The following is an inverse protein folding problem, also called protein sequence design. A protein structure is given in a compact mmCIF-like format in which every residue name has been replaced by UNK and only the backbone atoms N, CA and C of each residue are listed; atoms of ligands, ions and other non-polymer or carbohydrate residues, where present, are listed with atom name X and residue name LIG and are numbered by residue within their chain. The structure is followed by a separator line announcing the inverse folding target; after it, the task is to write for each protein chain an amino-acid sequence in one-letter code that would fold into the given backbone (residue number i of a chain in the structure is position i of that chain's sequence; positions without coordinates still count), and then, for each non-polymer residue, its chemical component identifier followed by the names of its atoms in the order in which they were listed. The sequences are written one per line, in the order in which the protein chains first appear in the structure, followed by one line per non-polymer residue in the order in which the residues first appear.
data_IF_986599815285
#
_entry.id   IF_986599815285
#
_cell.length_a   1.000
_cell.length_b   1.000
_cell.length_c   1.000
_cell.angle_alpha   90.00
_cell.angle_beta   90.00
_cell.angle_gamma   90.00
#
_symmetry.space_group_name_H-M   'P 1'
#
loop_
_entity.id
_entity.type
_entity.pdbx_description
1 polymer ?
#
# COMPACT_ATOMS: atom_id res chain seq x y z
N UNK A 1 -21.40 -30.87 -17.97
CA UNK A 1 -19.94 -31.67 -18.85
C UNK A 1 -20.11 -29.75 -18.87
N UNK A 2 -19.56 -28.72 -17.90
CA UNK A 2 -18.71 -27.58 -18.27
C UNK A 2 -17.46 -27.49 -18.49
N UNK A 3 -17.32 -26.99 -20.23
CA UNK A 3 -16.38 -26.77 -20.84
C UNK A 3 -16.46 -25.78 -22.35
N UNK A 4 -16.06 -24.63 -22.21
CA UNK A 4 -15.46 -23.81 -23.47
C UNK A 4 -15.22 -22.70 -22.63
N UNK A 5 -13.83 -22.76 -22.91
CA UNK A 5 -12.97 -21.14 -21.94
C UNK A 5 -12.76 -20.76 -23.66
N UNK A 6 -13.68 -19.70 -23.32
CA UNK A 6 -13.34 -18.31 -24.51
C UNK A 6 -13.06 -17.59 -23.98
N UNK A 7 -11.99 -16.88 -24.87
CA UNK A 7 -10.89 -16.01 -24.66
C UNK A 7 -10.00 -15.70 -23.57
N UNK A 8 -8.55 -15.08 -23.52
CA UNK A 8 -7.81 -15.13 -22.39
C UNK A 8 -8.78 -14.41 -21.42
N UNK A 9 -9.01 -14.65 -20.30
CA UNK A 9 -9.51 -14.40 -19.34
C UNK A 9 -8.48 -14.27 -18.15
N UNK A 10 -7.61 -12.74 -17.22
CA UNK A 10 -6.84 -12.54 -16.23
C UNK A 10 -7.66 -11.92 -15.18
N UNK A 11 -7.93 -12.25 -14.40
CA UNK A 11 -7.88 -11.38 -12.84
C UNK A 11 -6.64 -11.24 -12.38
N UNK A 12 -6.72 -9.58 -11.83
CA UNK A 12 -5.39 -9.02 -11.35
C UNK A 12 -6.38 -8.47 -10.29
N UNK A 13 -5.09 -8.22 -9.26
CA UNK A 13 -5.79 -7.48 -7.75
C UNK A 13 -4.88 -6.16 -8.40
N UNK A 14 -5.12 -4.98 -8.05
CA UNK A 14 -4.76 -3.88 -8.73
C UNK A 14 -4.31 -2.42 -7.67
N UNK A 15 -4.15 -3.04 -6.49
CA UNK A 15 -3.27 -2.30 -5.42
C UNK A 15 -3.15 -2.72 -4.03
N UNK A 16 -3.75 -1.88 -3.60
CA UNK A 16 -3.84 -1.81 -1.68
C UNK A 16 -4.38 -3.87 -1.28
N UNK A 17 -3.40 -4.03 -0.57
CA UNK A 17 -4.02 -5.28 0.32
C UNK A 17 -4.44 -5.26 2.11
N UNK A 18 -5.10 -5.94 2.68
CA UNK A 18 -5.29 -5.84 4.00
C UNK A 18 -3.60 -5.74 4.75
N UNK A 19 -3.67 -4.58 5.44
CA UNK A 19 -2.19 -4.62 6.38
C UNK A 19 -2.71 -5.55 7.38
N UNK A 20 -1.31 -6.50 7.70
CA UNK A 20 -0.87 -7.48 8.65
C UNK A 20 -1.37 -6.79 9.62
N UNK A 21 -1.59 -7.85 11.04
CA UNK A 21 -1.69 -7.15 12.54
C UNK A 21 -0.30 -6.57 12.48
N UNK A 22 1.32 -7.14 12.05
CA UNK A 22 2.69 -6.80 12.61
C UNK A 22 2.79 -5.26 11.86
N UNK A 23 2.23 -5.06 10.71
CA UNK A 23 2.40 -4.17 9.94
C UNK A 23 1.85 -2.78 10.41
N UNK A 24 0.27 -2.79 11.04
CA UNK A 24 -0.66 -2.20 11.71
C UNK A 24 0.35 -1.66 13.23
N UNK A 25 0.65 -2.39 13.84
CA UNK A 25 1.63 -2.32 15.42
C UNK A 25 2.99 -1.53 14.91
N UNK A 26 3.53 -1.81 14.16
CA UNK A 26 4.73 -1.34 13.58
C UNK A 26 4.44 0.40 13.40
N UNK A 27 3.51 0.61 12.47
CA UNK A 27 3.03 2.01 12.05
C UNK A 27 2.81 2.37 13.12
N UNK A 28 2.09 2.13 13.94
CA UNK A 28 1.77 2.73 15.28
C UNK A 28 2.69 3.09 16.65
N UNK A 29 3.85 2.06 16.58
CA UNK A 29 5.14 2.14 17.06
C UNK A 29 6.08 3.19 16.55
N UNK A 30 5.83 3.42 15.09
CA UNK A 30 6.84 4.57 14.59
C UNK A 30 6.27 6.09 14.61
N UNK A 31 4.81 5.64 14.78
CA UNK A 31 4.06 7.27 14.89
C UNK A 31 4.42 7.78 16.79
N UNK A 32 4.37 7.00 17.76
CA UNK A 32 5.19 7.37 18.68
C UNK A 32 6.17 7.53 19.32
N UNK A 33 7.29 7.09 17.66
CA UNK A 33 8.90 7.55 18.19
C UNK A 33 9.21 6.13 18.88
N UNK A 34 8.84 5.12 19.10
CA UNK A 34 9.16 3.79 19.99
C UNK A 34 10.20 2.95 19.05
N UNK A 35 10.17 3.22 17.43
CA UNK A 35 11.26 2.39 16.09
C UNK A 35 11.37 3.73 15.72
N UNK A 36 12.58 3.47 14.96
CA UNK A 36 13.44 4.36 13.52
C UNK A 36 12.38 3.74 12.49
N UNK A 37 13.16 4.77 11.44
CA UNK A 37 11.97 4.64 9.79
C UNK A 37 12.93 3.60 9.72
N UNK A 38 13.63 2.93 9.77
CA UNK A 38 14.64 1.64 9.46
C UNK A 38 13.99 0.48 9.91
N UNK A 39 13.33 0.30 11.26
CA UNK A 39 13.15 -0.34 11.76
C UNK A 39 11.88 -0.61 11.17
N UNK A 40 10.72 0.47 11.28
CA UNK A 40 9.01 0.24 10.29
C UNK A 40 9.83 -0.36 8.92
N UNK A 41 10.71 0.32 8.40
CA UNK A 41 11.44 0.11 6.82
C UNK A 41 11.46 -1.53 6.64
N UNK A 42 11.64 -2.17 7.95
CA UNK A 42 12.50 -3.61 7.50
C UNK A 42 10.96 -4.41 8.01
N UNK A 43 10.33 -3.80 8.55
CA UNK A 43 8.83 -4.46 8.85
C UNK A 43 7.78 -4.39 7.54
N UNK A 44 8.01 -2.99 7.29
CA UNK A 44 7.13 -3.37 5.44
C UNK A 44 7.99 -3.98 4.62
N UNK A 45 9.13 -4.36 4.93
CA UNK A 45 9.87 -5.32 3.37
C UNK A 45 9.20 -6.51 3.76
N UNK A 46 9.39 -7.51 5.09
CA UNK A 46 8.84 -8.37 5.33
C UNK A 46 7.41 -8.88 4.75
N UNK A 47 6.86 -8.21 4.99
CA UNK A 47 5.10 -8.21 5.40
C UNK A 47 5.24 -7.84 3.55
N UNK A 48 5.79 -7.05 2.86
CA UNK A 48 5.40 -7.37 1.18
C UNK A 48 6.14 -8.49 0.49
N UNK A 49 7.41 -9.16 0.88
CA UNK A 49 7.69 -10.53 1.02
C UNK A 49 6.75 -11.43 0.62
N UNK A 50 5.66 -11.16 2.07
CA UNK A 50 4.81 -12.31 2.47
C UNK A 50 3.72 -11.73 1.48
N UNK A 51 3.32 -10.54 1.42
CA UNK A 51 1.83 -10.29 0.06
C UNK A 51 2.74 -10.76 -1.28
N UNK A 52 3.31 -11.01 -1.34
CA UNK A 52 4.19 -11.14 -3.17
C UNK A 52 4.11 -12.41 -2.98
N UNK A 53 4.47 -13.32 -1.88
CA UNK A 53 4.51 -15.15 -1.87
C UNK A 53 3.29 -15.75 -2.03
N UNK A 54 1.86 -14.77 -1.07
CA UNK A 54 0.90 -14.99 -1.23
C UNK A 54 0.13 -15.03 -2.38
N UNK A 55 0.50 -14.16 -3.26
CA UNK A 55 -0.05 -13.81 -4.30
C UNK A 55 0.23 -14.93 -5.42
N UNK A 56 1.53 -15.24 -5.51
CA UNK A 56 2.57 -16.00 -6.66
C UNK A 56 1.40 -17.82 -6.05
N UNK A 57 1.50 -18.31 -4.70
CA UNK A 57 1.09 -19.27 -4.55
C UNK A 57 -0.93 -19.51 -4.47
N UNK A 58 -1.31 -18.23 -4.77
CA UNK A 58 -2.95 -18.85 -5.43
C UNK A 58 -2.81 -18.55 -6.66
N UNK A 59 -1.62 -18.46 -7.39
CA UNK A 59 -1.20 -18.41 -8.79
C UNK A 59 -1.41 -16.66 -9.69
N UNK A 60 -1.48 -15.49 -9.61
CA UNK A 60 -1.80 -14.44 -9.52
C UNK A 60 -0.47 -14.45 -10.55
N UNK A 61 -0.83 -13.43 -11.30
CA UNK A 61 0.43 -13.18 -12.85
C UNK A 61 0.34 -11.54 -12.60
N UNK A 62 -0.38 -10.99 -11.77
CA UNK A 62 -0.25 -9.71 -11.49
C UNK A 62 0.30 -9.53 -10.29
N UNK A 63 1.23 -9.18 -9.67
CA UNK A 63 1.88 -8.87 -8.39
C UNK A 63 1.54 -7.88 -7.56
N UNK A 64 1.18 -6.87 -7.07
CA UNK A 64 1.37 -6.10 -5.73
C UNK A 64 1.81 -5.74 -4.59
N UNK A 65 2.62 -4.56 -4.29
CA UNK A 65 3.43 -4.72 -3.07
C UNK A 65 2.47 -4.45 -1.46
N UNK A 66 0.91 -4.74 -2.06
CA UNK A 66 -0.50 -4.35 -1.10
C UNK A 66 -0.25 -3.10 -0.41
N UNK A 67 0.80 -1.81 -1.62
CA UNK A 67 0.48 -0.38 -1.05
C UNK A 67 1.05 -0.09 0.39
N UNK A 68 1.45 -1.44 0.84
CA UNK A 68 1.96 -1.36 2.19
C UNK A 68 2.90 -0.34 3.05
N UNK A 69 3.66 0.46 1.82
CA UNK A 69 4.15 1.34 2.42
C UNK A 69 3.84 3.01 2.31
N UNK A 70 2.30 2.94 2.02
CA UNK A 70 2.21 4.26 1.64
C UNK A 70 0.89 4.67 2.69
N UNK A 71 0.57 5.61 3.00
CA UNK A 71 -0.85 5.99 3.61
C UNK A 71 -1.98 6.45 2.93
N UNK A 72 -1.91 7.10 1.84
CA UNK A 72 -2.95 7.46 0.87
C UNK A 72 -2.46 7.57 -0.42
N UNK A 73 -2.94 6.72 -1.65
CA UNK A 73 -2.22 6.13 -2.51
C UNK A 73 -2.26 7.71 -3.55
N UNK A 74 -3.00 8.48 -3.40
CA UNK A 74 -3.20 9.99 -4.57
C UNK A 74 -2.41 11.65 -3.65
N UNK A 75 -2.50 11.00 -1.97
CA UNK A 75 -2.00 12.65 -1.77
C UNK A 75 -0.58 11.61 -1.34
N UNK A 76 -0.01 10.80 -1.53
CA UNK A 76 1.41 10.20 -1.07
C UNK A 76 2.15 10.55 -2.44
N UNK A 77 1.61 10.45 -3.10
CA UNK A 77 2.20 11.03 -4.61
C UNK A 77 2.02 12.28 -5.36
N UNK A 78 1.29 12.57 -4.40
CA UNK A 78 1.03 14.56 -4.97
C UNK A 78 2.51 15.16 -3.60
N UNK A 79 2.41 14.86 -2.54
CA UNK A 79 2.79 15.41 -1.81
C UNK A 79 4.72 15.36 -2.15
N UNK A 80 4.87 14.30 -3.73
CA UNK A 80 6.22 14.22 -3.92
C UNK A 80 7.04 15.74 -4.68
N UNK A 81 5.73 15.91 -5.45
CA UNK A 81 5.99 17.47 -6.20
C UNK A 81 6.68 18.77 -5.56
N UNK A 82 7.55 19.00 -5.72
CA UNK A 82 8.16 20.47 -5.52
C UNK A 82 6.87 21.56 -5.64
N UNK A 83 6.62 22.32 -4.37
CA UNK A 83 5.81 23.49 -4.39
C UNK A 83 4.35 22.72 -3.82
N UNK A 84 4.08 21.35 -3.61
CA UNK A 84 3.43 20.74 -3.10
C UNK A 84 3.29 20.19 -1.71
N UNK A 85 2.53 21.00 -0.47
CA UNK A 85 2.04 20.64 1.13
C UNK A 85 1.47 19.98 1.50
N UNK A 86 1.18 19.09 1.95
CA UNK A 86 0.23 18.78 2.91
C UNK A 86 0.08 18.96 4.26
N UNK A 87 -1.03 20.06 4.05
CA UNK A 87 -1.37 21.12 5.08
C UNK A 87 -2.75 20.41 5.81
N UNK A 88 -2.25 19.72 6.76
CA UNK A 88 -3.25 18.61 7.68
C UNK A 88 -4.23 19.76 8.38
N UNK A 89 -5.98 19.11 8.20
CA UNK A 89 -6.92 19.33 9.07
C UNK A 89 -7.05 17.79 8.99
N UNK A 90 -7.87 17.16 10.71
CA UNK A 90 -8.80 15.90 10.49
C UNK A 90 -9.80 15.81 9.31
N UNK A 91 -9.04 14.08 9.09
CA UNK A 91 -9.90 13.17 7.94
C UNK A 91 -11.45 14.35 7.29
N UNK A 92 -10.59 14.33 6.25
CA UNK A 92 -12.35 14.94 4.83
C UNK A 92 -11.34 16.16 4.54
N UNK A 93 -11.27 16.46 3.04
CA UNK A 93 -10.80 17.79 2.36
C UNK A 93 -9.57 18.23 1.96
N UNK A 94 -9.00 17.62 0.94
CA UNK A 94 -7.78 18.41 0.38
C UNK A 94 -8.59 19.75 -0.10
N UNK A 95 -7.85 20.76 0.34
CA UNK A 95 -7.97 22.34 -0.43
C UNK A 95 -6.79 22.29 -1.03
N UNK A 96 -6.66 22.24 -2.45
CA UNK A 96 -5.52 22.65 -2.86
C UNK A 96 -5.47 24.62 -3.34
N UNK A 97 -4.67 25.24 -2.75
CA UNK A 97 -4.03 26.34 -3.53
C UNK A 97 -3.17 26.86 -4.03
N UNK A 98 -3.60 26.57 -5.26
CA UNK A 98 -2.75 27.11 -6.34
C UNK A 98 -2.28 28.56 -6.64
N UNK A 99 -0.99 29.04 -6.15
CA UNK A 99 -1.09 30.54 -6.42
C UNK A 99 -0.44 30.73 -7.55
#
# INVERSE_FOLDING_TARGET
MAEEKKAPFRANHVGSLLRPPELRQAREQHQKGEITAAELREVEDRCIRDAVKMQEEVGMQGITDGEFRRNLWHADFLSQFQGIKVVGTHQHLLHFFVR
#
